data_IF_143406098587
#
_entry.id   IF_143406098587
#
_cell.length_a   1.000
_cell.length_b   1.000
_cell.length_c   1.000
_cell.angle_alpha   90.00
_cell.angle_beta   90.00
_cell.angle_gamma   90.00
#
_symmetry.space_group_name_H-M   'P 1'
#
loop_
_entity.id
_entity.type
_entity.pdbx_description
1 polymer ?
#
# COMPACT_ATOMS: atom_id res chain seq x y z
N UNK A 1 -33.94 22.66 22.23
CA UNK A 1 -33.29 22.57 21.27
C UNK A 1 -33.19 23.46 19.76
N UNK A 2 -33.59 24.19 19.71
CA UNK A 2 -33.23 24.90 18.56
C UNK A 2 -33.05 26.54 18.86
N UNK A 3 -33.55 26.84 20.46
CA UNK A 3 -33.12 27.72 21.01
C UNK A 3 -31.43 27.77 21.60
N UNK A 4 -31.42 26.59 22.27
CA UNK A 4 -30.02 26.54 22.40
C UNK A 4 -28.67 26.30 21.81
N UNK A 5 -29.04 25.91 20.65
CA UNK A 5 -27.32 26.24 19.65
C UNK A 5 -27.78 27.73 19.38
N UNK A 6 -28.60 28.66 19.84
CA UNK A 6 -28.23 29.97 19.90
C UNK A 6 -27.77 31.25 20.74
N UNK A 7 -27.38 29.88 22.37
CA UNK A 7 -27.09 30.33 23.14
C UNK A 7 -27.83 31.70 23.68
N UNK A 8 -29.09 31.91 23.12
CA UNK A 8 -29.89 33.09 23.54
C UNK A 8 -31.26 32.00 24.26
N UNK A 9 -31.45 32.91 25.51
CA UNK A 9 -32.40 32.58 26.57
C UNK A 9 -33.89 32.37 25.66
N UNK A 10 -34.96 32.28 26.04
CA UNK A 10 -36.29 32.82 25.23
C UNK A 10 -36.79 33.77 25.76
N UNK A 11 -36.35 34.19 26.60
CA UNK A 11 -36.32 35.97 26.72
C UNK A 11 -35.77 37.14 25.63
N UNK A 12 -34.97 36.82 25.51
CA UNK A 12 -34.10 37.52 24.53
C UNK A 12 -34.45 37.56 22.79
N UNK A 13 -35.29 36.45 22.47
CA UNK A 13 -35.79 36.13 21.24
C UNK A 13 -37.51 37.06 21.23
N UNK A 14 -37.78 37.23 22.64
CA UNK A 14 -39.21 37.98 22.55
C UNK A 14 -38.76 39.23 22.41
N UNK A 15 -37.60 39.56 22.46
CA UNK A 15 -37.21 41.32 22.09
C UNK A 15 -36.55 41.94 20.92
N UNK A 16 -36.50 40.60 20.06
CA UNK A 16 -36.21 41.14 18.74
C UNK A 16 -37.50 41.29 17.96
N UNK A 17 -37.09 42.15 16.63
CA UNK A 17 -38.08 42.77 15.68
C UNK A 17 -38.69 41.78 15.55
N UNK A 18 -39.64 41.53 14.75
CA UNK A 18 -40.36 40.17 13.70
C UNK A 18 -39.05 40.77 12.20
N UNK A 19 -38.70 41.39 12.16
CA UNK A 19 -37.79 41.32 10.51
C UNK A 19 -36.22 40.73 11.04
N UNK A 20 -35.91 41.10 12.13
CA UNK A 20 -34.85 40.76 12.47
C UNK A 20 -34.60 38.96 12.80
N UNK A 21 -35.80 38.67 13.32
CA UNK A 21 -36.09 37.23 13.37
C UNK A 21 -36.27 36.66 12.44
N UNK A 22 -36.83 36.93 11.09
CA UNK A 22 -37.29 36.38 9.76
C UNK A 22 -35.28 36.03 9.27
N UNK A 23 -34.94 37.19 9.31
CA UNK A 23 -33.30 37.30 8.98
C UNK A 23 -32.43 36.37 9.73
N UNK A 24 -32.51 36.22 10.91
CA UNK A 24 -31.67 34.77 11.78
C UNK A 24 -32.11 33.60 11.29
N UNK A 25 -33.68 33.53 11.20
CA UNK A 25 -34.19 31.90 10.40
C UNK A 25 -33.71 32.02 9.14
N UNK A 26 -33.38 32.86 8.35
CA UNK A 26 -33.31 32.60 6.79
C UNK A 26 -31.82 32.21 7.02
N UNK A 27 -30.89 33.09 7.69
CA UNK A 27 -29.67 32.86 7.66
C UNK A 27 -29.27 31.49 8.21
N UNK A 28 -29.55 30.88 9.50
CA UNK A 28 -29.65 29.75 9.95
C UNK A 28 -30.21 28.65 8.98
N UNK A 29 -31.25 29.20 8.30
CA UNK A 29 -31.79 28.01 7.04
C UNK A 29 -30.95 28.02 6.10
N UNK A 30 -29.96 28.63 5.77
CA UNK A 30 -28.95 28.76 4.63
C UNK A 30 -27.54 27.94 4.82
N UNK A 31 -27.20 28.11 6.11
CA UNK A 31 -26.63 27.52 6.96
C UNK A 31 -26.54 25.74 7.00
N UNK A 32 -28.07 25.91 7.50
CA UNK A 32 -28.34 24.05 7.75
C UNK A 32 -28.38 23.60 5.76
N UNK A 33 -29.09 24.42 5.18
CA UNK A 33 -29.08 23.76 3.60
C UNK A 33 -27.50 23.91 3.59
N UNK A 34 -26.50 24.46 3.52
CA UNK A 34 -24.63 24.64 2.97
C UNK A 34 -24.14 23.08 3.72
N UNK A 35 -24.46 22.97 5.34
CA UNK A 35 -24.24 21.36 5.91
C UNK A 35 -24.74 20.36 5.29
N UNK A 36 -26.11 20.39 4.99
CA UNK A 36 -26.95 18.83 4.51
C UNK A 36 -26.33 19.18 2.85
N UNK A 37 -25.80 20.53 2.02
CA UNK A 37 -25.50 19.89 0.73
C UNK A 37 -23.86 19.11 0.86
N UNK A 38 -22.86 19.59 1.58
CA UNK A 38 -21.80 19.09 2.14
C UNK A 38 -21.83 17.89 2.78
N UNK A 39 -22.59 17.58 3.49
CA UNK A 39 -22.65 16.02 4.02
C UNK A 39 -23.10 14.84 2.46
N UNK A 40 -24.16 15.41 1.88
CA UNK A 40 -24.92 14.71 0.72
C UNK A 40 -23.48 14.40 0.20
N UNK A 41 -23.07 15.99 -0.47
CA UNK A 41 -21.86 15.29 -1.05
C UNK A 41 -20.44 14.25 -0.79
N UNK A 42 -20.58 14.60 0.26
CA UNK A 42 -19.46 13.93 1.46
C UNK A 42 -20.27 12.58 1.07
N UNK A 43 -21.15 11.85 1.11
CA UNK A 43 -22.29 10.55 1.23
C UNK A 43 -21.86 9.99 -0.31
N UNK A 44 -22.67 10.92 -1.30
CA UNK A 44 -22.14 10.66 -2.72
C UNK A 44 -20.60 10.49 -3.15
N UNK A 45 -19.80 10.73 -2.77
CA UNK A 45 -18.45 10.69 -2.74
C UNK A 45 -18.09 8.96 -2.41
N UNK A 46 -18.48 8.36 -0.98
CA UNK A 46 -18.30 7.53 -0.04
C UNK A 46 -18.80 6.23 -0.71
N UNK A 47 -19.92 6.41 -1.69
CA UNK A 47 -21.10 5.73 -2.34
C UNK A 47 -20.39 5.62 -3.65
N UNK A 48 -19.84 6.24 -3.91
CA UNK A 48 -19.09 5.98 -5.58
C UNK A 48 -17.54 4.94 -5.38
N UNK A 49 -17.03 5.51 -4.48
CA UNK A 49 -15.84 4.72 -3.95
C UNK A 49 -16.34 3.25 -3.55
N UNK A 50 -17.56 3.10 -2.47
CA UNK A 50 -17.78 2.12 -2.01
C UNK A 50 -17.92 0.87 -3.33
N UNK A 51 -19.21 1.86 -4.72
CA UNK A 51 -19.30 1.20 -6.18
C UNK A 51 -18.06 0.73 -6.49
N UNK A 52 -16.87 1.31 -6.67
CA UNK A 52 -15.43 0.95 -7.40
C UNK A 52 -14.99 -0.02 -6.86
N UNK A 53 -14.96 -0.09 -5.80
CA UNK A 53 -14.23 -1.40 -4.60
C UNK A 53 -15.28 -2.46 -4.75
N UNK A 54 -15.94 -2.18 -4.55
CA UNK A 54 -16.92 -3.79 -4.89
C UNK A 54 -17.18 -4.29 -6.77
N UNK A 55 -17.05 -3.11 -7.33
CA UNK A 55 -16.99 -3.76 -8.72
C UNK A 55 -15.22 -4.27 -9.31
N UNK A 56 -14.55 -3.81 -8.63
CA UNK A 56 -12.96 -4.28 -8.66
C UNK A 56 -13.35 -5.93 -7.87
N UNK A 57 -13.79 -5.86 -6.59
CA UNK A 57 -13.90 -6.80 -6.21
C UNK A 57 -14.94 -8.33 -6.83
N UNK A 58 -15.64 -7.94 -7.75
CA UNK A 58 -16.48 -9.28 -8.71
C UNK A 58 -15.56 -9.44 -9.45
N UNK A 59 -14.56 -8.10 -10.04
CA UNK A 59 -13.57 -8.40 -11.20
C UNK A 59 -12.60 -8.94 -11.00
N UNK A 60 -11.91 -9.21 -9.74
CA UNK A 60 -10.40 -9.38 -9.14
C UNK A 60 -10.42 -10.48 -9.78
N UNK A 61 -8.77 -10.56 -10.08
CA UNK A 61 -8.21 -12.31 -10.58
C UNK A 61 -7.49 -12.66 -9.28
N UNK A 62 -6.87 -13.95 -9.22
CA UNK A 62 -5.07 -14.08 -8.64
C UNK A 62 -4.40 -13.40 -9.35
N UNK A 63 -3.64 -13.09 -8.75
CA UNK A 63 -1.99 -11.85 -8.90
C UNK A 63 -2.10 -10.90 -9.64
N UNK A 64 -3.51 -10.18 -9.57
CA UNK A 64 -3.87 -8.66 -10.19
C UNK A 64 -3.38 -7.78 -9.04
N UNK A 65 -3.08 -7.11 -9.79
CA UNK A 65 -2.13 -5.41 -9.32
C UNK A 65 -3.01 -4.42 -8.77
N UNK A 66 -3.14 -4.07 -7.83
CA UNK A 66 -4.24 -2.49 -7.49
C UNK A 66 -2.87 -1.60 -7.37
N UNK A 67 -3.32 -0.24 -8.41
CA UNK A 67 -2.25 0.55 -8.49
C UNK A 67 -2.55 1.54 -6.45
N UNK A 68 -3.82 1.63 -6.72
CA UNK A 68 -4.55 2.46 -5.73
C UNK A 68 -4.35 1.93 -3.90
N UNK A 69 -3.72 2.50 -3.26
CA UNK A 69 -3.00 2.04 -1.95
C UNK A 69 -4.94 1.82 -1.16
N UNK A 70 -4.98 3.72 -1.61
CA UNK A 70 -6.54 3.91 -0.82
C UNK A 70 -7.66 2.56 -0.85
N UNK A 71 -7.69 2.21 -2.08
CA UNK A 71 -8.75 1.89 -3.03
C UNK A 71 -8.43 0.24 -2.30
N UNK A 72 -6.66 -0.22 -2.41
CA UNK A 72 -6.60 -1.59 -1.77
C UNK A 72 -6.74 -1.76 -0.53
N UNK A 73 -6.70 -0.97 0.55
CA UNK A 73 -6.80 -1.15 2.16
C UNK A 73 -8.01 -0.93 2.01
N UNK A 74 -9.07 -0.42 1.67
CA UNK A 74 -10.56 -0.90 1.55
C UNK A 74 -10.92 -1.99 1.21
N UNK A 75 -10.68 -2.28 0.09
CA UNK A 75 -10.89 -3.90 -0.36
C UNK A 75 -10.51 -4.76 0.67
N UNK A 76 -9.08 -4.46 1.55
CA UNK A 76 -8.70 -5.53 2.45
C UNK A 76 -9.26 -5.20 4.07
N UNK A 77 -9.50 -4.32 3.75
CA UNK A 77 -10.21 -3.85 5.36
C UNK A 77 -11.81 -4.36 5.08
N UNK A 78 -12.72 -4.53 4.28
CA UNK A 78 -13.67 -4.98 4.00
C UNK A 78 -13.92 -6.72 3.75
N UNK A 79 -13.35 -6.55 2.46
CA UNK A 79 -13.40 -8.03 2.13
C UNK A 79 -11.48 -8.92 2.66
N UNK A 80 -11.07 -8.74 2.97
CA UNK A 80 -9.72 -9.31 3.64
C UNK A 80 -9.51 -9.53 4.56
N UNK A 81 -10.22 -9.08 5.83
CA UNK A 81 -9.86 -9.49 7.38
C UNK A 81 -11.48 -9.78 7.92
N UNK A 82 -10.75 -10.43 9.07
CA UNK A 82 -12.06 -11.01 9.53
C UNK A 82 -12.84 -10.09 10.31
N UNK A 83 -12.75 -8.85 10.77
CA UNK A 83 -13.59 -7.42 11.01
C UNK A 83 -14.15 -7.06 10.07
N UNK A 84 -14.39 -7.54 8.91
CA UNK A 84 -14.88 -6.53 7.37
C UNK A 84 -16.40 -7.67 7.09
N UNK A 85 -16.12 -7.55 6.16
CA UNK A 85 -17.64 -8.55 5.57
C UNK A 85 -16.92 -10.27 5.60
N UNK A 86 -15.84 -10.53 5.66
CA UNK A 86 -15.47 -11.91 5.52
C UNK A 86 -13.51 -12.15 4.87
N UNK A 87 -12.98 -13.36 5.09
CA UNK A 87 -11.66 -13.53 4.56
C UNK A 87 -11.79 -13.83 3.17
N UNK A 88 -12.19 -13.51 2.10
CA UNK A 88 -12.34 -13.84 0.56
C UNK A 88 -10.53 -13.61 0.20
N UNK A 89 -10.24 -12.99 0.34
CA UNK A 89 -8.46 -13.09 -0.52
C UNK A 89 -7.50 -12.73 0.72
N UNK A 90 -6.50 -13.57 0.46
CA UNK A 90 -5.04 -12.81 0.85
C UNK A 90 -4.63 -11.62 -0.31
N UNK A 91 -4.04 -10.45 0.31
CA UNK A 91 -3.53 -9.78 -0.37
C UNK A 91 -2.47 -8.76 0.28
N UNK A 92 -1.22 -8.48 -0.57
CA UNK A 92 -0.34 -7.55 0.26
C UNK A 92 0.77 -6.91 -0.72
N UNK A 93 1.68 -6.21 -0.01
CA UNK A 93 2.22 -4.88 -0.21
C UNK A 93 3.88 -5.64 -0.46
N UNK A 94 4.75 -4.38 -0.83
CA UNK A 94 5.96 -4.89 -0.87
C UNK A 94 6.63 -6.23 -1.69
N UNK A 95 7.74 -6.53 -1.08
CA UNK A 95 8.83 -7.85 -1.76
C UNK A 95 7.94 -8.98 -0.93
N UNK A 96 7.20 -8.52 0.39
CA UNK A 96 6.63 -9.58 0.99
C UNK A 96 5.59 -10.89 0.34
N UNK A 97 4.91 -9.71 -0.24
CA UNK A 97 4.00 -10.21 -1.20
C UNK A 97 4.16 -10.89 -2.39
N UNK A 98 5.05 -10.39 -2.83
CA UNK A 98 6.07 -10.99 -4.01
C UNK A 98 6.53 -12.43 -3.76
N UNK A 99 7.17 -12.68 -2.58
CA UNK A 99 8.00 -13.82 -2.01
C UNK A 99 6.64 -14.77 -2.23
N UNK A 100 5.61 -14.43 -1.34
CA UNK A 100 4.71 -15.52 -0.83
C UNK A 100 4.11 -16.22 -2.86
N UNK A 101 4.08 -15.02 -3.40
CA UNK A 101 3.28 -15.54 -4.76
C UNK A 101 4.48 -16.34 -5.49
N UNK A 102 5.91 -15.95 -5.66
CA UNK A 102 7.07 -17.25 -5.82
C UNK A 102 6.63 -18.23 -5.32
N UNK A 103 6.48 -18.60 -4.27
CA UNK A 103 6.04 -19.70 -3.40
C UNK A 103 5.70 -20.80 -3.48
N UNK A 104 4.16 -19.98 -3.94
CA UNK A 104 2.77 -20.47 -4.52
C UNK A 104 3.23 -21.25 -6.40
N UNK A 105 4.25 -21.19 -7.11
CA UNK A 105 4.53 -21.20 -7.96
C UNK A 105 5.23 -22.47 -8.61
N UNK A 106 4.41 -23.66 -8.76
CA UNK A 106 4.92 -24.81 -9.38
C UNK A 106 5.74 -24.27 -10.71
N UNK A 107 6.61 -24.74 -11.02
CA UNK A 107 7.55 -24.68 -11.90
C UNK A 107 7.41 -25.50 -13.27
N UNK A 108 7.05 -26.81 -12.68
CA UNK A 108 7.22 -27.63 -13.39
C UNK A 108 5.55 -27.36 -14.39
N UNK A 109 4.30 -27.52 -13.89
CA UNK A 109 3.38 -26.90 -14.36
C UNK A 109 3.46 -25.82 -15.17
N UNK A 110 4.07 -24.55 -14.84
CA UNK A 110 4.34 -23.46 -16.05
C UNK A 110 4.86 -23.84 -16.71
N UNK A 111 5.55 -24.61 -16.35
CA UNK A 111 6.68 -24.98 -17.85
C UNK A 111 5.90 -25.91 -18.66
N UNK A 112 4.89 -26.80 -18.58
CA UNK A 112 4.27 -27.68 -19.67
C UNK A 112 3.37 -26.36 -20.07
N UNK A 113 2.49 -25.61 -19.35
CA UNK A 113 1.57 -24.30 -19.53
C UNK A 113 2.37 -23.61 -20.92
N UNK A 114 3.34 -23.24 -20.41
CA UNK A 114 3.86 -22.36 -21.51
C UNK A 114 4.57 -23.29 -22.87
N UNK A 115 4.56 -24.42 -22.84
CA UNK A 115 5.07 -25.16 -23.82
C UNK A 115 4.14 -25.44 -25.14
N UNK A 116 3.20 -25.56 -24.13
CA UNK A 116 1.00 -25.95 -25.11
C UNK A 116 1.06 -24.67 -25.07
N UNK A 117 1.13 -23.51 -25.14
CA UNK A 117 1.53 -22.22 -25.32
C UNK A 117 1.75 -21.54 -26.62
N UNK A 118 3.15 -22.38 -26.37
CA UNK A 118 4.54 -21.85 -27.95
C UNK A 118 3.46 -22.58 -28.95
N UNK A 119 2.85 -24.00 -28.62
CA UNK A 119 2.49 -24.58 -29.59
C UNK A 119 1.34 -24.00 -30.73
N UNK A 120 -0.03 -23.91 -29.70
CA UNK A 120 -0.66 -23.09 -29.85
C UNK A 120 -0.99 -21.40 -30.34
N UNK A 121 -0.09 -21.00 -29.39
CA UNK A 121 -0.35 -19.31 -29.53
C UNK A 121 0.63 -18.74 -31.14
N UNK A 122 0.53 -17.89 -32.08
CA UNK A 122 1.08 -17.51 -33.11
C UNK A 122 1.86 -15.67 -32.73
N UNK A 123 3.00 -15.45 -33.23
CA UNK A 123 2.93 -13.66 -33.32
C UNK A 123 3.83 -13.58 -31.97
N UNK A 124 3.20 -12.21 -31.21
CA UNK A 124 3.66 -11.73 -30.38
C UNK A 124 3.14 -12.34 -28.79
N UNK A 125 2.17 -13.59 -28.55
CA UNK A 125 1.86 -14.13 -27.37
C UNK A 125 3.04 -15.30 -27.75
N UNK A 126 3.27 -15.85 -29.08
CA UNK A 126 4.25 -16.99 -28.79
C UNK A 126 5.65 -16.32 -28.21
N UNK A 127 5.95 -15.40 -28.93
CA UNK A 127 7.17 -14.71 -28.49
C UNK A 127 7.59 -14.34 -27.12
N UNK A 128 6.54 -13.72 -25.79
CA UNK A 128 6.36 -13.72 -25.05
C UNK A 128 6.48 -14.97 -24.17
N UNK A 129 6.05 -16.08 -24.70
CA UNK A 129 6.19 -17.30 -23.91
C UNK A 129 6.85 -17.99 -24.19
N UNK A 130 8.19 -17.78 -24.68
CA UNK A 130 9.61 -18.29 -25.40
C UNK A 130 10.01 -18.01 -24.37
N UNK A 131 10.18 -16.31 -23.86
CA UNK A 131 10.99 -15.89 -23.47
C UNK A 131 11.11 -16.00 -21.91
N UNK A 132 9.46 -16.68 -21.45
CA UNK A 132 8.79 -17.05 -20.29
C UNK A 132 9.47 -17.62 -19.88
N UNK A 133 9.55 -19.23 -20.81
CA UNK A 133 9.33 -20.42 -20.46
C UNK A 133 11.40 -20.68 -20.64
N UNK A 134 12.22 -19.63 -20.72
CA UNK A 134 13.75 -19.66 -20.84
C UNK A 134 13.98 -19.62 -19.68
N UNK A 135 13.16 -18.33 -18.92
CA UNK A 135 13.70 -18.41 -17.98
C UNK A 135 12.91 -19.46 -16.36
N UNK A 136 12.06 -20.09 -16.15
CA UNK A 136 10.95 -21.09 -15.72
C UNK A 136 11.80 -22.19 -16.06
N UNK A 137 12.68 -22.75 -17.27
CA UNK A 137 13.70 -23.48 -17.42
C UNK A 137 14.81 -23.60 -16.61
N UNK A 138 15.17 -22.15 -16.71
CA UNK A 138 16.41 -22.52 -16.20
C UNK A 138 16.40 -22.10 -14.26
N UNK A 139 15.56 -22.17 -14.40
CA UNK A 139 14.92 -22.50 -12.49
C UNK A 139 15.11 -23.62 -12.30
N UNK A 140 14.15 -24.61 -13.09
CA UNK A 140 14.06 -25.86 -13.13
C UNK A 140 15.38 -26.41 -13.18
N UNK A 141 16.14 -26.40 -14.34
CA UNK A 141 17.42 -26.95 -14.36
C UNK A 141 18.48 -26.65 -13.42
N UNK A 142 18.29 -25.73 -12.70
CA UNK A 142 19.74 -25.24 -11.87
C UNK A 142 19.17 -25.11 -10.03
N UNK A 143 17.70 -26.62 -9.70
CA UNK A 143 17.50 -26.24 -8.79
C UNK A 143 17.36 -24.92 -8.03
N UNK A 144 17.42 -24.04 -8.47
CA UNK A 144 17.21 -22.88 -7.59
C UNK A 144 16.16 -22.34 -7.45
N UNK A 145 15.53 -22.03 -6.23
CA UNK A 145 13.95 -21.67 -6.01
C UNK A 145 14.05 -20.15 -6.74
N UNK A 146 12.87 -19.84 -7.33
CA UNK A 146 12.20 -18.50 -7.53
C UNK A 146 12.25 -17.19 -6.21
N UNK A 147 11.54 -18.28 -4.99
CA UNK A 147 11.57 -17.21 -3.91
C UNK A 147 12.88 -16.83 -3.26
N UNK A 148 14.49 -17.12 -3.93
CA UNK A 148 15.79 -16.89 -3.12
C UNK A 148 15.87 -15.45 -4.04
N UNK A 149 15.04 -14.81 -4.68
CA UNK A 149 15.41 -13.82 -5.54
C UNK A 149 14.75 -12.44 -4.08
N UNK A 150 14.43 -13.20 -3.62
CA UNK A 150 13.88 -12.18 -2.64
C UNK A 150 14.92 -12.27 -0.90
N UNK A 151 15.21 -11.38 -0.79
CA UNK A 151 16.66 -11.22 0.39
C UNK A 151 16.15 -11.01 1.57
N UNK A 152 16.01 -11.89 2.87
CA UNK A 152 15.60 -11.61 3.76
C UNK A 152 16.87 -11.60 4.74
N UNK A 153 17.86 -11.87 4.20
CA UNK A 153 19.66 -11.62 5.32
C UNK A 153 20.41 -11.26 3.93
N UNK A 154 20.87 -9.99 4.20
CA UNK A 154 22.21 -9.16 3.13
C UNK A 154 23.15 -9.81 3.86
N UNK A 155 24.34 -10.55 2.99
CA UNK A 155 25.77 -10.87 3.10
C UNK A 155 26.26 -9.26 3.30
N UNK A 156 27.20 -9.16 4.60
CA UNK A 156 27.92 -8.04 4.17
C UNK A 156 29.85 -8.74 3.82
N UNK A 157 30.34 -7.91 2.92
CA UNK A 157 31.84 -8.16 2.38
C UNK A 157 32.27 -7.88 3.65
N UNK A 158 33.78 -9.09 4.31
CA UNK A 158 34.49 -8.62 5.11
C UNK A 158 35.26 -7.19 5.65
N UNK A 159 35.88 -6.80 6.35
CA UNK A 159 36.25 -5.52 6.59
C UNK A 159 37.60 -5.19 5.92
N UNK A 160 38.05 -6.37 5.40
CA UNK A 160 39.64 -6.07 4.67
C UNK A 160 39.01 -5.43 3.46
N UNK A 161 38.22 -5.84 2.51
CA UNK A 161 37.93 -5.72 1.66
C UNK A 161 36.99 -4.30 1.17
N UNK A 162 36.96 -3.12 2.60
CA UNK A 162 36.28 -2.06 3.00
C UNK A 162 37.39 -1.36 4.01
N UNK A 163 38.45 -1.33 3.67
CA UNK A 163 39.37 -1.03 3.86
C UNK A 163 38.46 1.03 4.85
N UNK A 164 38.77 1.28 5.93
CA UNK A 164 38.99 3.02 6.37
C UNK A 164 40.59 3.16 6.15
N UNK A 165 40.62 4.06 5.67
CA UNK A 165 42.08 4.88 5.85
C UNK A 165 41.88 6.18 6.25
N UNK A 166 42.63 5.92 7.38
CA UNK A 166 43.14 7.37 7.94
C UNK A 166 44.07 8.25 7.22
N UNK A 167 43.53 9.59 7.73
CA UNK A 167 44.36 10.96 6.73
C UNK A 167 44.90 11.56 7.70
N UNK A 168 46.40 12.16 7.30
CA UNK A 168 46.48 13.36 8.53
C UNK A 168 45.72 14.27 8.99
N UNK A 169 45.84 14.37 9.98
CA UNK A 169 44.29 15.78 10.57
C UNK A 169 43.10 14.74 11.35
N UNK A 170 43.39 13.24 12.02
CA UNK A 170 42.07 12.69 12.51
C UNK A 170 40.98 12.42 11.52
N UNK A 171 41.13 12.58 9.95
CA UNK A 171 39.60 12.74 9.14
C UNK A 171 40.02 10.98 9.01
N UNK A 172 39.25 10.51 8.30
CA UNK A 172 38.61 9.18 8.00
C UNK A 172 38.16 8.89 6.34
N UNK A 173 38.94 8.59 5.77
CA UNK A 173 38.44 8.10 3.97
C UNK A 173 38.05 7.20 4.39
N UNK A 174 36.56 6.67 4.08
CA UNK A 174 35.52 5.77 4.23
C UNK A 174 35.27 5.63 2.45
N UNK A 175 35.22 3.96 2.05
CA UNK A 175 34.85 3.81 0.86
C UNK A 175 33.34 4.19 0.78
N UNK A 176 32.69 4.43 -0.03
CA UNK A 176 31.41 4.44 -0.32
C UNK A 176 30.56 3.02 -0.03
N UNK A 177 31.32 2.09 0.10
CA UNK A 177 30.16 0.56 0.25
C UNK A 177 29.42 0.84 1.91
N UNK A 178 30.56 1.10 2.75
CA UNK A 178 30.48 1.25 4.37
C UNK A 178 29.35 2.36 4.16
N UNK A 179 28.99 3.27 3.92
CA UNK A 179 27.95 4.58 3.53
C UNK A 179 26.56 3.83 3.21
N UNK A 180 27.23 3.30 2.39
CA UNK A 180 25.68 2.26 2.22
C UNK A 180 25.25 1.28 2.70
N UNK A 181 26.03 0.54 3.38
CA UNK A 181 25.89 -0.67 4.28
C UNK A 181 25.66 0.35 5.62
N UNK A 182 25.78 1.68 6.18
CA UNK A 182 25.24 2.06 7.19
C UNK A 182 23.67 2.59 7.08
N UNK A 183 23.29 3.10 5.78
CA UNK A 183 22.39 3.84 5.25
C UNK A 183 20.92 2.59 5.66
N UNK A 184 21.52 0.99 4.98
CA UNK A 184 20.25 0.11 5.41
C UNK A 184 20.38 -0.51 6.83
N UNK A 185 21.41 -0.50 7.44
CA UNK A 185 21.61 -0.81 8.62
C UNK A 185 20.42 0.29 9.82
N UNK A 186 20.71 1.26 9.54
CA UNK A 186 19.97 2.27 10.10
C UNK A 186 18.73 2.48 9.81
N UNK A 187 18.22 2.17 8.41
CA UNK A 187 16.71 2.02 8.09
C UNK A 187 16.15 0.72 8.82
N UNK A 188 16.73 -0.53 9.02
CA UNK A 188 16.43 -1.66 9.04
C UNK A 188 15.92 -1.42 10.73
N UNK A 189 17.06 -0.87 11.22
CA UNK A 189 17.14 -0.85 13.05
C UNK A 189 15.97 0.16 13.47
N UNK A 190 15.41 1.05 12.43
CA UNK A 190 14.54 2.13 12.18
C UNK A 190 13.26 1.14 12.20
N UNK A 191 12.93 0.70 11.14
CA UNK A 191 11.71 -0.34 11.14
C UNK A 191 11.48 -1.38 12.37
N UNK A 192 12.57 -1.78 12.58
CA UNK A 192 12.29 -2.65 13.80
C UNK A 192 11.67 -1.98 15.10
N UNK A 193 12.39 -0.95 15.66
CA UNK A 193 11.65 -0.12 16.20
C UNK A 193 10.21 0.45 16.32
N UNK A 194 10.16 0.62 14.98
CA UNK A 194 8.79 1.37 14.55
C UNK A 194 7.64 -0.02 14.55
N UNK A 195 7.94 -1.51 14.30
CA UNK A 195 7.11 -2.44 14.88
C UNK A 195 7.18 -2.72 16.23
N UNK A 196 7.96 -2.88 16.70
CA UNK A 196 8.01 -2.86 18.37
C UNK A 196 7.18 -1.72 19.17
N UNK A 197 6.85 -0.95 18.75
CA UNK A 197 5.79 0.53 19.20
C UNK A 197 4.45 0.24 18.46
N UNK A 198 4.38 -0.67 17.68
CA UNK A 198 2.84 -0.56 16.93
C UNK A 198 2.67 0.27 16.15
N UNK A 199 3.72 1.13 15.59
CA UNK A 199 3.66 2.10 14.17
C UNK A 199 2.26 1.36 13.60
N UNK A 200 1.72 2.76 12.99
CA UNK A 200 0.66 3.13 11.93
C UNK A 200 1.35 2.60 11.02
N UNK A 201 0.36 1.60 10.33
CA UNK A 201 1.25 0.68 8.77
C UNK A 201 1.80 1.47 7.76
N UNK A 202 0.63 2.83 7.32
CA UNK A 202 1.66 4.12 6.69
C UNK A 202 2.79 4.37 6.81
N UNK A 203 3.40 4.46 7.90
CA UNK A 203 4.51 4.78 8.29
C UNK A 203 5.59 3.63 8.37
N UNK A 204 5.19 2.31 8.55
CA UNK A 204 5.53 0.95 9.15
C UNK A 204 5.97 0.95 7.10
N UNK A 205 5.12 0.92 6.08
CA UNK A 205 5.38 0.45 4.77
C UNK A 205 5.84 1.35 3.91
N UNK A 206 6.04 3.46 4.24
CA UNK A 206 7.01 3.90 3.83
C UNK A 206 8.52 3.65 4.45
N UNK A 207 8.84 3.56 5.55
CA UNK A 207 10.04 2.93 6.52
C UNK A 207 10.48 1.45 5.07
N UNK A 208 9.51 0.57 5.13
CA UNK A 208 9.82 -0.95 3.76
C UNK A 208 10.57 -0.10 3.01
N UNK A 209 9.36 0.95 2.33
CA UNK A 209 10.21 1.10 1.18
C UNK A 209 11.37 2.00 0.90
N UNK A 210 11.75 2.79 1.54
CA UNK A 210 13.05 3.25 1.92
C UNK A 210 14.28 2.15 2.24
N UNK A 211 13.36 1.08 2.83
CA UNK A 211 14.86 0.03 3.19
C UNK A 211 14.81 -0.34 1.51
N UNK A 212 13.71 -1.09 0.98
CA UNK A 212 14.07 -1.34 -0.33
C UNK A 212 14.63 -0.71 -1.60
N UNK A 213 14.60 0.47 -1.27
CA UNK A 213 15.67 1.93 -2.30
C UNK A 213 17.01 2.17 -1.33
N UNK A 214 17.67 1.80 -0.29
CA UNK A 214 19.11 1.98 0.10
C UNK A 214 19.85 0.74 -0.36
#
# INVERSE_FOLDING_TARGET
LWADSLGLTAAQLRKLSDDDRAKQIKELTKNFEAEINDTEAYIEEAIERLQEVWKIFQTMKPKDVINDETVFRELKDRFGSPFGWGEYFRGGMGAESVRDLLEQIDLEATCEELEDQINTAKGQKQARAVKRLKVASAFLKSENKPEWMILDCIPVIPPELRPMVQLDGGRFATSDLNDLYRRVINRNNRLKRLLDLGAPEIIVNNEKRMLQES
#
